data_IF_222178520934
#
_entry.id   IF_222178520934
#
_cell.length_a   1.000
_cell.length_b   1.000
_cell.length_c   1.000
_cell.angle_alpha   90.00
_cell.angle_beta   90.00
_cell.angle_gamma   90.00
#
_symmetry.space_group_name_H-M   'P 1'
#
loop_
_entity.id
_entity.type
_entity.pdbx_description
1 polymer ?
#
# COMPACT_ATOMS: atom_id res chain seq x y z
N UNK A 1 -11.36 25.97 -32.28
CA UNK A 1 -11.93 26.12 -31.78
C UNK A 1 -10.50 27.53 -31.10
N UNK A 2 -10.92 28.90 -30.67
CA UNK A 2 -10.21 29.82 -30.08
C UNK A 2 -10.57 29.54 -28.55
N UNK A 3 -9.99 29.60 -27.61
CA UNK A 3 -9.93 29.73 -26.12
C UNK A 3 -10.73 30.73 -25.84
N UNK A 4 -12.09 31.24 -25.02
CA UNK A 4 -12.31 32.53 -24.48
C UNK A 4 -11.78 32.75 -23.19
N UNK A 5 -10.80 33.64 -22.89
CA UNK A 5 -9.71 34.10 -21.97
C UNK A 5 -10.08 35.31 -21.20
N UNK A 6 -10.63 35.55 -19.71
CA UNK A 6 -10.90 36.57 -19.27
C UNK A 6 -9.25 37.15 -19.05
N UNK A 7 -9.04 38.57 -18.49
CA UNK A 7 -7.81 38.58 -18.12
C UNK A 7 -7.35 38.73 -16.74
N UNK A 8 -8.98 38.76 -16.27
CA UNK A 8 -8.48 38.44 -14.29
C UNK A 8 -8.81 39.88 -14.14
N UNK A 9 -8.59 39.89 -12.50
CA UNK A 9 -8.61 41.24 -11.69
C UNK A 9 -10.05 41.30 -11.47
N UNK A 10 -10.68 40.61 -11.87
CA UNK A 10 -12.46 40.45 -10.88
C UNK A 10 -12.18 40.40 -9.56
N UNK A 11 -13.67 41.29 -9.11
CA UNK A 11 -14.08 40.72 -7.40
C UNK A 11 -15.34 40.32 -7.70
N UNK A 12 -15.42 39.84 -7.38
CA UNK A 12 -16.99 38.68 -7.38
C UNK A 12 -17.40 39.32 -5.95
N UNK A 13 -18.46 40.27 -5.68
CA UNK A 13 -18.83 40.33 -4.35
C UNK A 13 -20.50 40.00 -3.92
N UNK A 14 -20.81 39.26 -5.12
CA UNK A 14 -22.35 38.61 -5.23
C UNK A 14 -22.23 37.03 -5.52
N UNK A 15 -23.14 36.22 -5.79
CA UNK A 15 -22.66 34.96 -5.78
C UNK A 15 -22.63 34.53 -7.69
N UNK A 16 -21.79 34.17 -8.32
CA UNK A 16 -21.13 33.89 -9.08
C UNK A 16 -21.98 32.34 -9.83
N UNK A 17 -22.01 32.32 -11.19
CA UNK A 17 -22.30 31.02 -11.89
C UNK A 17 -22.02 31.00 -13.13
N UNK A 18 -21.13 30.02 -13.59
CA UNK A 18 -20.31 30.41 -15.15
C UNK A 18 -20.38 28.66 -15.60
N UNK A 19 -21.15 28.83 -16.77
CA UNK A 19 -21.34 27.85 -17.79
C UNK A 19 -20.65 27.77 -18.88
N UNK A 20 -19.34 26.51 -19.32
CA UNK A 20 -18.94 26.25 -20.05
C UNK A 20 -19.29 25.40 -20.67
N UNK A 21 -20.07 25.32 -22.09
CA UNK A 21 -21.32 24.72 -23.01
C UNK A 21 -20.39 24.09 -24.30
N UNK A 22 -19.53 24.68 -24.63
CA UNK A 22 -18.89 25.24 -26.08
C UNK A 22 -17.71 23.99 -25.76
N UNK A 23 -17.21 24.21 -27.08
CA UNK A 23 -16.06 22.91 -27.69
C UNK A 23 -14.90 24.05 -27.64
N UNK A 24 -14.96 25.25 -27.41
CA UNK A 24 -13.83 25.77 -27.05
C UNK A 24 -13.45 25.93 -25.41
N UNK A 25 -12.34 25.85 -25.08
CA UNK A 25 -11.57 25.98 -23.94
C UNK A 25 -12.75 27.64 -23.10
N UNK A 26 -12.95 27.54 -21.89
CA UNK A 26 -13.01 28.97 -21.26
C UNK A 26 -11.88 29.09 -20.08
N UNK A 27 -11.18 30.38 -19.66
CA UNK A 27 -10.03 30.32 -19.06
C UNK A 27 -10.46 31.90 -18.33
N UNK A 28 -10.12 31.49 -17.13
CA UNK A 28 -10.92 32.35 -15.98
C UNK A 28 -9.51 32.78 -14.84
N UNK A 29 -8.96 34.19 -15.10
CA UNK A 29 -7.68 34.42 -14.30
C UNK A 29 -6.78 34.27 -14.96
N UNK A 30 -6.39 34.75 -16.02
CA UNK A 30 -5.34 34.42 -17.40
C UNK A 30 -3.96 35.17 -16.43
N UNK A 31 -4.41 36.62 -16.27
CA UNK A 31 -3.19 37.30 -16.27
C UNK A 31 -3.24 38.32 -14.86
N UNK A 32 -3.94 38.71 -14.48
CA UNK A 32 -4.44 38.88 -13.02
C UNK A 32 -4.95 38.19 -11.90
N UNK A 33 -5.23 38.34 -10.75
CA UNK A 33 -6.09 37.42 -9.77
C UNK A 33 -6.97 37.79 -9.23
N UNK A 34 -7.96 36.73 -9.57
CA UNK A 34 -9.37 36.90 -9.08
C UNK A 34 -10.04 36.60 -7.71
N UNK A 35 -11.01 37.33 -7.49
CA UNK A 35 -11.46 37.32 -5.94
C UNK A 35 -12.66 37.00 -5.99
N UNK A 36 -13.21 35.86 -5.29
CA UNK A 36 -14.59 35.49 -5.47
C UNK A 36 -14.94 35.40 -3.40
N UNK A 37 -15.81 36.81 -3.05
CA UNK A 37 -16.40 36.81 -2.30
C UNK A 37 -17.54 36.27 -1.43
N UNK A 38 -18.14 35.96 -2.64
CA UNK A 38 -19.41 35.16 -2.41
C UNK A 38 -19.71 33.50 -3.53
N UNK A 39 -20.57 32.57 -2.94
CA UNK A 39 -20.66 31.61 -3.33
C UNK A 39 -20.31 31.39 -4.87
N UNK A 40 -19.57 30.33 -5.35
CA UNK A 40 -19.26 30.44 -6.87
C UNK A 40 -19.16 29.14 -7.05
N UNK A 41 -19.76 28.91 -8.43
CA UNK A 41 -20.42 27.75 -9.02
C UNK A 41 -19.33 27.59 -10.73
N UNK A 42 -19.05 26.50 -10.65
CA UNK A 42 -18.36 26.80 -12.12
C UNK A 42 -18.58 25.36 -12.63
N UNK A 43 -19.16 25.32 -13.99
CA UNK A 43 -20.45 24.22 -14.70
C UNK A 43 -19.56 23.66 -15.71
N UNK A 44 -18.92 23.01 -16.05
CA UNK A 44 -18.82 22.29 -17.31
C UNK A 44 -19.31 21.43 -17.78
N UNK A 45 -20.59 21.43 -18.97
CA UNK A 45 -21.06 20.18 -19.77
C UNK A 45 -20.47 20.40 -21.31
N UNK A 46 -20.07 21.22 -21.68
CA UNK A 46 -19.24 20.81 -23.32
C UNK A 46 -18.12 20.29 -23.37
N UNK A 47 -17.47 20.27 -24.45
CA UNK A 47 -16.43 19.20 -25.03
C UNK A 47 -15.01 19.87 -25.01
N UNK A 48 -15.38 21.21 -24.37
CA UNK A 48 -13.78 22.36 -24.68
C UNK A 48 -13.51 21.69 -22.81
N UNK A 49 -12.22 22.64 -22.44
CA UNK A 49 -12.05 22.50 -20.59
C UNK A 49 -12.11 23.65 -20.41
N UNK A 50 -12.60 24.07 -19.18
CA UNK A 50 -12.65 24.96 -18.05
C UNK A 50 -11.94 24.97 -17.18
N UNK A 51 -10.91 25.76 -17.08
CA UNK A 51 -9.89 26.64 -16.48
C UNK A 51 -10.35 27.66 -15.49
N UNK A 52 -9.93 27.34 -14.03
CA UNK A 52 -10.56 28.11 -12.94
C UNK A 52 -8.96 28.78 -12.14
N UNK A 53 -8.86 30.37 -11.58
CA UNK A 53 -8.02 30.23 -11.66
C UNK A 53 -7.22 30.33 -12.24
N UNK A 54 -6.81 30.24 -13.57
CA UNK A 54 -5.78 29.61 -14.13
C UNK A 54 -4.35 29.84 -14.43
N UNK A 55 -3.66 31.12 -14.00
CA UNK A 55 -2.36 31.21 -14.72
C UNK A 55 -1.77 32.41 -13.97
N UNK A 56 -2.71 33.33 -13.07
CA UNK A 56 -2.01 34.40 -12.42
C UNK A 56 -1.92 33.77 -11.37
N UNK A 57 -0.96 34.54 -10.08
CA UNK A 57 -0.77 34.01 -8.73
C UNK A 57 -1.28 35.08 -7.98
N UNK A 58 -2.09 34.46 -6.63
CA UNK A 58 -2.94 34.66 -5.97
C UNK A 58 -4.45 35.04 -5.65
N UNK A 59 -5.18 33.98 -6.47
CA UNK A 59 -6.37 34.00 -6.42
C UNK A 59 -6.72 33.71 -5.31
N UNK A 60 -7.99 34.21 -4.79
CA UNK A 60 -8.67 33.91 -3.47
C UNK A 60 -10.23 32.99 -3.40
N UNK A 61 -10.75 32.15 -2.80
CA UNK A 61 -12.08 32.30 -2.94
C UNK A 61 -12.31 32.35 -1.14
N UNK A 62 -12.56 33.10 -1.10
CA UNK A 62 -13.49 33.68 0.64
C UNK A 62 -14.43 32.85 0.93
N UNK A 63 -14.97 32.31 -0.40
CA UNK A 63 -16.57 31.60 -0.27
C UNK A 63 -16.77 30.17 -0.70
N UNK A 64 -17.87 29.73 -0.46
CA UNK A 64 -17.61 28.30 -1.03
C UNK A 64 -17.73 28.04 -1.93
N UNK A 65 -16.95 27.47 -2.95
CA UNK A 65 -16.87 27.22 -4.34
C UNK A 65 -16.84 25.93 -5.03
N UNK A 66 -18.14 25.48 -5.68
CA UNK A 66 -18.87 24.20 -6.51
C UNK A 66 -17.94 24.19 -7.65
N UNK A 67 -17.32 23.02 -8.13
CA UNK A 67 -17.15 22.39 -9.67
C UNK A 67 -17.75 21.28 -9.97
N UNK A 68 -18.20 21.62 -11.22
CA UNK A 68 -19.31 20.36 -11.86
C UNK A 68 -18.68 20.27 -13.20
N UNK A 69 -18.09 18.81 -13.61
CA UNK A 69 -17.51 18.78 -14.71
C UNK A 69 -18.39 17.54 -15.11
N UNK A 70 -19.58 18.11 -15.53
CA UNK A 70 -20.50 17.31 -16.13
C UNK A 70 -20.97 17.01 -17.66
N UNK A 71 -19.93 16.65 -18.08
CA UNK A 71 -19.67 16.28 -19.59
C UNK A 71 -20.48 15.27 -20.48
N UNK A 72 -21.12 14.73 -21.04
CA UNK A 72 -20.65 13.11 -22.07
C UNK A 72 -19.21 12.83 -22.55
N UNK A 73 -18.54 13.81 -22.67
CA UNK A 73 -17.07 13.93 -23.31
C UNK A 73 -16.43 13.35 -22.18
N UNK A 74 -15.19 12.37 -22.89
CA UNK A 74 -14.24 11.59 -22.11
C UNK A 74 -12.55 12.30 -22.08
N UNK A 75 -12.64 13.67 -22.68
CA UNK A 75 -11.67 14.39 -22.40
C UNK A 75 -11.84 15.81 -22.56
N UNK A 76 -12.61 16.10 -21.93
CA UNK A 76 -13.02 17.09 -21.06
C UNK A 76 -13.36 17.50 -19.18
N UNK A 77 -12.47 18.76 -18.83
CA UNK A 77 -12.12 18.66 -17.46
C UNK A 77 -12.80 20.43 -16.86
N UNK A 78 -12.62 20.21 -15.55
CA UNK A 78 -11.92 21.14 -15.07
C UNK A 78 -10.61 21.35 -14.45
N UNK A 79 -9.99 22.75 -14.85
CA UNK A 79 -8.36 22.93 -14.55
C UNK A 79 -8.95 23.68 -13.07
N UNK A 80 -7.87 23.29 -12.08
CA UNK A 80 -8.54 24.63 -11.50
C UNK A 80 -6.62 24.56 -10.94
N UNK A 81 -5.93 26.46 -10.73
CA UNK A 81 -4.78 26.85 -10.38
C UNK A 81 -3.73 26.52 -11.38
N UNK A 82 -4.59 25.68 -12.74
CA UNK A 82 -3.35 25.17 -13.58
C UNK A 82 -2.07 25.54 -13.84
N UNK A 83 -1.51 27.00 -13.75
CA UNK A 83 -0.18 27.36 -13.65
C UNK A 83 -0.07 28.77 -12.59
N UNK A 84 -1.45 28.52 -11.53
CA UNK A 84 -1.17 29.76 -10.59
C UNK A 84 -0.39 28.98 -9.98
N UNK A 85 0.52 29.75 -9.36
CA UNK A 85 1.59 29.91 -8.17
C UNK A 85 1.35 29.85 -6.66
N UNK A 86 -0.14 30.16 -6.65
CA UNK A 86 -0.78 30.78 -5.21
C UNK A 86 -2.53 30.65 -5.69
N UNK A 87 -3.06 29.85 -5.09
CA UNK A 87 -4.86 29.91 -5.19
C UNK A 87 -5.05 29.32 -3.41
N UNK A 88 -5.84 30.66 -3.01
CA UNK A 88 -6.29 30.11 -1.64
C UNK A 88 -7.72 29.95 -1.84
N UNK A 89 -8.35 28.93 -0.89
CA UNK A 89 -9.42 28.86 -0.65
C UNK A 89 -9.51 29.01 0.70
N UNK A 90 -10.36 30.03 1.05
CA UNK A 90 -11.15 30.16 2.54
C UNK A 90 -12.38 29.66 2.82
N UNK A 91 -12.70 28.74 2.08
CA UNK A 91 -14.11 28.01 1.90
C UNK A 91 -13.96 26.77 1.81
N UNK A 92 -15.02 25.95 1.60
CA UNK A 92 -15.53 24.70 1.42
C UNK A 92 -15.40 24.62 0.16
N UNK A 93 -14.41 23.57 -0.61
CA UNK A 93 -14.60 23.51 -2.03
C UNK A 93 -15.81 21.73 -2.22
N UNK A 94 -16.48 22.00 -3.03
CA UNK A 94 -17.30 20.84 -3.98
C UNK A 94 -17.13 20.64 -4.75
N UNK A 95 -16.80 19.10 -5.05
CA UNK A 95 -16.81 18.63 -6.17
C UNK A 95 -17.36 17.65 -6.74
N UNK A 96 -18.53 17.80 -8.46
CA UNK A 96 -19.03 16.73 -8.71
C UNK A 96 -18.51 16.45 -10.08
N UNK A 97 -18.80 15.04 -10.49
CA UNK A 97 -17.70 15.20 -12.34
C UNK A 97 -18.20 14.00 -12.37
N UNK A 98 -18.69 13.55 -13.81
CA UNK A 98 -19.17 13.10 -14.69
C UNK A 98 -18.58 12.42 -15.89
N UNK A 99 -17.43 13.50 -15.99
CA UNK A 99 -16.41 13.18 -17.28
C UNK A 99 -15.08 13.06 -16.90
N UNK A 100 -13.82 13.88 -17.67
CA UNK A 100 -12.52 13.01 -17.32
C UNK A 100 -12.10 13.66 -15.94
N UNK A 101 -12.41 14.54 -15.36
CA UNK A 101 -12.10 14.86 -13.70
C UNK A 101 -12.11 16.29 -13.94
N UNK A 102 -11.65 16.28 -12.93
CA UNK A 102 -10.99 17.77 -11.99
C UNK A 102 -9.93 18.09 -11.11
N UNK A 103 -8.68 18.58 -12.01
CA UNK A 103 -7.65 18.49 -11.64
C UNK A 103 -7.19 19.82 -11.34
N UNK A 104 -6.63 19.80 -10.44
CA UNK A 104 -5.70 21.25 -9.38
C UNK A 104 -4.51 21.03 -9.88
N UNK A 105 -3.60 22.27 -10.05
CA UNK A 105 -2.42 22.54 -9.99
C UNK A 105 -1.60 22.05 -11.51
N UNK A 106 -2.35 21.58 -12.96
CA UNK A 106 -2.58 20.64 -13.72
C UNK A 106 -1.51 21.48 -14.59
N UNK A 107 -0.73 21.67 -14.80
CA UNK A 107 0.17 23.04 -15.66
C UNK A 107 1.07 23.25 -16.02
N UNK A 108 2.16 23.15 -14.40
CA UNK A 108 3.59 23.04 -14.00
C UNK A 108 3.76 23.08 -12.20
N UNK A 109 5.10 22.94 -12.23
CA UNK A 109 5.38 22.19 -11.10
C UNK A 109 5.38 23.11 -9.60
N UNK A 110 5.36 24.36 -9.88
CA UNK A 110 5.09 25.55 -8.97
C UNK A 110 4.03 25.75 -8.62
N UNK A 111 3.16 25.43 -9.39
CA UNK A 111 1.61 26.06 -9.17
C UNK A 111 1.21 25.30 -8.14
N UNK A 112 -0.24 25.68 -6.64
CA UNK A 112 0.06 25.96 -6.06
C UNK A 112 -1.52 25.80 -5.09
N UNK A 113 -2.38 25.08 -4.63
CA UNK A 113 -3.90 25.22 -3.85
C UNK A 113 -3.70 25.24 -2.61
N UNK A 114 -4.22 25.98 -2.32
CA UNK A 114 -4.03 26.11 -0.35
C UNK A 114 -5.59 26.20 -0.22
N UNK A 115 -6.07 25.17 0.32
CA UNK A 115 -7.06 24.92 1.45
C UNK A 115 -6.84 25.69 2.91
N UNK A 116 -7.58 26.78 3.39
CA UNK A 116 -7.20 27.53 4.76
C UNK A 116 -7.33 26.47 5.84
N UNK A 117 -7.54 26.76 7.32
CA UNK A 117 -7.42 26.06 8.14
C UNK A 117 -9.38 25.98 8.47
N UNK A 118 -10.10 25.00 8.83
CA UNK A 118 -11.42 24.47 9.03
C UNK A 118 -12.60 24.30 7.91
N UNK A 119 -11.87 24.25 6.51
CA UNK A 119 -12.56 24.15 5.32
C UNK A 119 -12.08 21.95 4.70
N UNK A 120 -12.80 22.31 3.65
CA UNK A 120 -13.02 20.45 3.04
C UNK A 120 -12.91 21.07 1.67
N UNK A 121 -12.52 19.25 1.31
CA UNK A 121 -12.96 19.05 -0.07
C UNK A 121 -14.16 18.03 0.32
N UNK A 122 -15.17 18.37 -0.64
CA UNK A 122 -16.29 17.45 -1.04
C UNK A 122 -16.74 17.28 -1.83
N UNK A 123 -17.10 15.29 -2.02
CA UNK A 123 -17.78 15.60 -3.35
C UNK A 123 -19.47 15.94 -3.06
N UNK A 124 -19.64 15.89 -4.19
CA UNK A 124 -20.98 16.84 -3.99
C UNK A 124 -22.26 15.85 -4.31
N UNK A 125 -23.70 16.21 -3.74
CA UNK A 125 -24.32 15.57 -4.06
C UNK A 125 -24.85 14.77 -5.18
N UNK A 126 -24.62 15.78 -6.70
CA UNK A 126 -24.53 15.08 -7.36
C UNK A 126 -23.07 13.48 -8.18
N UNK A 127 -22.47 14.07 -6.71
CA UNK A 127 -21.19 12.83 -7.08
C UNK A 127 -19.99 12.88 -7.89
N UNK A 128 -18.95 11.88 -7.34
CA UNK A 128 -17.87 12.06 -8.54
C UNK A 128 -18.11 10.63 -8.53
N UNK A 129 -18.83 9.87 -10.21
CA UNK A 129 -18.38 8.94 -10.29
C UNK A 129 -17.64 8.29 -11.28
N UNK A 130 -16.80 9.85 -11.84
CA UNK A 130 -15.94 8.70 -13.13
C UNK A 130 -14.89 9.86 -13.36
N UNK A 131 -13.44 9.47 -13.52
CA UNK A 131 -12.86 10.26 -13.67
C UNK A 131 -11.75 10.55 -12.81
N UNK A 132 -11.01 11.36 -12.63
CA UNK A 132 -9.70 11.91 -12.10
C UNK A 132 -10.20 13.26 -10.69
N UNK A 133 -10.13 13.26 -9.78
CA UNK A 133 -10.00 14.11 -8.93
C UNK A 133 -8.58 14.17 -8.63
N UNK A 134 -7.57 14.61 -8.78
CA UNK A 134 -6.25 15.26 -8.41
C UNK A 134 -5.95 16.20 -8.00
N UNK A 135 -5.80 16.11 -6.77
CA UNK A 135 -5.44 16.88 -5.51
C UNK A 135 -3.20 17.11 -5.78
N UNK A 136 -3.02 17.78 -6.54
CA UNK A 136 -1.27 17.78 -7.04
C UNK A 136 -1.31 19.21 -6.32
N UNK A 137 -0.40 19.43 -5.97
CA UNK A 137 0.36 20.69 -5.55
C UNK A 137 -0.71 21.22 -4.41
N UNK A 138 -1.41 20.43 -3.52
CA UNK A 138 -2.46 20.97 -2.69
C UNK A 138 -2.00 20.82 -1.11
N UNK A 139 -2.04 21.84 -0.83
CA UNK A 139 -2.01 21.78 0.59
C UNK A 139 -3.01 22.27 1.82
N UNK A 140 -3.29 21.57 2.20
CA UNK A 140 -4.54 21.47 3.31
C UNK A 140 -3.71 22.50 4.45
N UNK A 141 -4.09 23.12 5.23
CA UNK A 141 -3.42 23.84 6.11
C UNK A 141 -4.16 23.83 7.39
N UNK A 142 -3.61 23.31 8.66
CA UNK A 142 -4.35 22.82 9.81
C UNK A 142 -5.07 21.93 9.80
N UNK A 143 -5.67 21.46 11.03
CA UNK A 143 -5.88 20.16 11.01
C UNK A 143 -7.35 19.30 10.89
N UNK A 144 -8.16 20.06 10.01
CA UNK A 144 -9.18 19.86 9.53
C UNK A 144 -9.25 18.69 8.94
N UNK A 145 -10.24 17.17 9.39
CA UNK A 145 -10.19 16.04 8.83
C UNK A 145 -10.63 16.34 7.32
N UNK A 146 -9.93 15.72 6.26
CA UNK A 146 -10.80 15.30 4.61
C UNK A 146 -11.05 14.23 4.61
N UNK A 147 -12.30 13.83 4.50
CA UNK A 147 -13.32 12.55 3.78
C UNK A 147 -13.55 12.77 2.61
N UNK A 148 -13.22 11.89 2.20
CA UNK A 148 -13.49 12.25 0.54
C UNK A 148 -13.69 10.51 -0.33
N UNK A 149 -15.29 10.64 -0.59
CA UNK A 149 -15.49 9.51 -1.10
C UNK A 149 -16.17 9.37 -2.65
N UNK A 150 -15.14 8.97 -3.33
CA UNK A 150 -15.67 8.53 -4.53
C UNK A 150 -16.34 7.16 -5.28
N UNK A 151 -17.11 7.30 -6.07
CA UNK A 151 -18.22 6.17 -6.61
C UNK A 151 -17.60 5.33 -8.07
N UNK A 152 -18.03 4.24 -8.55
CA UNK A 152 -18.36 3.80 -9.49
C UNK A 152 -16.80 3.77 -10.44
N UNK A 153 -16.29 4.56 -11.18
CA UNK A 153 -15.11 4.14 -11.86
C UNK A 153 -14.27 5.22 -11.58
N UNK A 154 -14.17 6.27 -10.54
CA UNK A 154 -13.98 7.60 -10.13
C UNK A 154 -12.21 6.87 -9.92
N UNK A 155 -11.31 7.92 -9.73
CA UNK A 155 -10.15 7.76 -8.88
C UNK A 155 -9.70 9.01 -8.09
N UNK A 156 -9.19 8.52 -6.73
CA UNK A 156 -8.68 9.55 -6.55
C UNK A 156 -7.13 9.86 -6.19
N UNK A 157 -6.13 10.48 -6.60
CA UNK A 157 -4.99 11.22 -6.96
C UNK A 157 -4.43 12.52 -5.65
N UNK A 158 -3.63 11.36 -4.87
CA UNK A 158 -2.84 12.63 -4.19
C UNK A 158 -1.24 12.66 -4.70
N UNK A 159 -1.67 14.39 -4.82
CA UNK A 159 0.09 14.42 -5.58
C UNK A 159 0.08 14.51 -6.67
N UNK A 160 1.44 14.85 -7.18
CA UNK A 160 2.88 14.79 -6.90
C UNK A 160 2.54 16.65 -5.79
N UNK A 161 3.36 16.71 -4.66
CA UNK A 161 4.16 17.96 -3.74
C UNK A 161 2.73 18.17 -3.10
N UNK A 162 1.93 17.59 -2.77
CA UNK A 162 1.12 17.62 -1.29
C UNK A 162 0.82 17.54 -0.08
N UNK A 163 0.51 17.99 0.92
CA UNK A 163 0.57 18.33 2.22
C UNK A 163 -0.79 18.46 2.50
N UNK A 164 -1.46 17.69 3.75
CA UNK A 164 -2.34 17.36 4.10
C UNK A 164 -1.99 17.61 5.82
N UNK A 165 -2.31 18.56 6.27
CA UNK A 165 -1.80 18.51 8.09
C UNK A 165 -2.99 18.16 9.07
N UNK A 166 -4.38 17.62 8.58
CA UNK A 166 -5.64 17.02 9.29
C UNK A 166 -5.24 15.14 8.93
N UNK A 167 -6.18 14.63 9.38
CA UNK A 167 -6.45 13.39 9.35
C UNK A 167 -7.00 12.99 7.46
N UNK A 168 -6.88 12.35 6.67
CA UNK A 168 -7.15 12.31 5.49
C UNK A 168 -7.87 10.84 5.49
N UNK A 169 -9.24 10.40 5.38
CA UNK A 169 -9.90 9.43 5.10
C UNK A 169 -10.27 9.10 3.59
N UNK A 170 -9.89 8.46 2.88
CA UNK A 170 -10.94 8.11 1.15
C UNK A 170 -11.46 6.73 1.57
N UNK A 171 -12.78 6.63 0.28
CA UNK A 171 -13.42 5.65 0.06
C UNK A 171 -13.65 5.60 -1.72
N UNK A 172 -12.40 5.15 -2.67
CA UNK A 172 -12.80 5.39 -3.34
C UNK A 172 -12.33 4.15 -4.69
N UNK A 173 -12.59 3.70 -5.99
CA UNK A 173 -13.06 2.92 -6.69
C UNK A 173 -11.36 2.73 -7.10
N UNK A 174 -10.77 3.72 -7.50
CA UNK A 174 -9.32 4.43 -7.96
C UNK A 174 -8.65 4.86 -6.56
N UNK A 175 -7.61 4.25 -6.20
CA UNK A 175 -6.86 5.18 -4.98
C UNK A 175 -5.20 5.89 -5.77
N UNK A 176 -5.10 6.49 -5.69
CA UNK A 176 -3.21 6.96 -6.44
C UNK A 176 -2.48 7.60 -5.42
N UNK A 177 -1.42 7.20 -4.76
CA UNK A 177 -0.54 7.63 -3.96
C UNK A 177 0.94 8.35 -4.81
N UNK A 178 1.12 9.76 -4.75
CA UNK A 178 1.57 10.13 -6.07
C UNK A 178 2.73 11.12 -5.62
N UNK A 179 3.13 10.98 -4.22
CA UNK A 179 4.18 11.59 -3.74
C UNK A 179 3.17 13.00 -2.50
N UNK A 180 2.74 12.39 -1.59
CA UNK A 180 2.16 13.45 -0.98
C UNK A 180 2.39 13.37 0.61
N UNK A 181 2.66 14.41 1.60
CA UNK A 181 2.93 14.38 3.10
C UNK A 181 1.68 14.36 3.81
N UNK A 182 1.25 13.20 4.59
CA UNK A 182 0.07 13.03 5.58
C UNK A 182 0.90 13.74 6.71
N UNK A 183 0.28 14.33 7.63
CA UNK A 183 0.79 14.59 8.74
C UNK A 183 -0.25 13.99 10.03
N UNK A 184 -1.68 13.89 9.80
CA UNK A 184 -2.51 13.42 10.31
C UNK A 184 -2.70 11.71 10.13
N UNK A 185 -3.60 10.95 10.43
CA UNK A 185 -4.20 9.70 10.62
C UNK A 185 -4.64 9.54 9.26
N UNK A 186 -4.54 8.18 8.56
CA UNK A 186 -4.46 8.45 7.00
C UNK A 186 -5.19 6.78 7.04
N UNK A 187 -6.54 6.67 6.13
CA UNK A 187 -7.35 5.80 5.72
C UNK A 187 -7.55 5.57 4.58
N UNK A 188 -7.49 5.00 3.95
CA UNK A 188 -7.75 4.61 2.19
C UNK A 188 -8.27 3.34 1.59
N UNK A 189 -9.29 3.55 1.43
CA UNK A 189 -10.27 1.95 1.15
C UNK A 189 -10.17 2.26 -0.45
N UNK A 190 -9.67 0.84 -1.47
CA UNK A 190 -9.76 1.06 -2.91
C UNK A 190 -10.99 0.03 -2.64
N UNK A 191 -12.05 0.65 -3.74
CA UNK A 191 -13.23 -0.35 -4.13
C UNK A 191 -13.41 -0.67 -5.24
N UNK A 192 -12.64 -0.51 -6.71
CA UNK A 192 -12.88 -0.60 -7.74
C UNK A 192 -11.71 -1.76 -8.43
N UNK A 193 -11.91 -1.39 -9.72
CA UNK A 193 -12.01 -2.91 -10.65
C UNK A 193 -10.23 -2.44 -11.36
N UNK A 194 -10.23 -1.26 -11.21
CA UNK A 194 -9.02 -1.40 -11.66
C UNK A 194 -7.22 -1.27 -11.41
N UNK A 195 -6.50 -1.81 -11.94
CA UNK A 195 -5.11 -2.40 -11.07
C UNK A 195 -4.63 -0.80 -10.88
N UNK A 196 -4.44 -0.21 -9.49
CA UNK A 196 -3.56 1.37 -9.00
C UNK A 196 -2.14 1.39 -8.92
N UNK A 197 -1.39 1.78 -9.71
CA UNK A 197 -0.07 2.26 -9.53
C UNK A 197 0.08 3.34 -8.94
N UNK A 198 0.58 3.31 -7.64
CA UNK A 198 0.33 4.56 -7.14
C UNK A 198 2.30 4.81 -7.31
N UNK A 199 2.70 5.80 -7.90
CA UNK A 199 4.22 6.36 -7.92
C UNK A 199 4.95 5.67 -6.63
N UNK A 200 4.25 5.85 -5.76
CA UNK A 200 5.06 6.58 -4.36
C UNK A 200 5.74 7.18 -3.99
N UNK A 201 6.50 7.86 -3.44
CA UNK A 201 7.27 8.97 -2.98
C UNK A 201 6.48 9.69 -1.33
N UNK A 202 5.40 9.11 -0.94
CA UNK A 202 4.93 9.82 0.20
C UNK A 202 5.81 9.30 1.38
N UNK A 203 5.07 10.54 2.60
CA UNK A 203 5.50 10.61 3.67
C UNK A 203 4.16 10.51 4.73
N UNK A 204 3.88 9.76 5.64
CA UNK A 204 3.19 9.18 6.59
C UNK A 204 3.60 9.65 7.83
N UNK A 205 3.16 10.48 8.63
CA UNK A 205 3.42 10.88 9.77
C UNK A 205 2.89 10.82 11.03
N UNK A 206 1.44 10.23 10.74
CA UNK A 206 0.50 9.60 11.71
C UNK A 206 0.39 7.90 10.89
N UNK A 207 -0.07 7.54 11.54
CA UNK A 207 -0.74 5.79 12.20
C UNK A 207 -1.59 5.96 10.18
N UNK A 208 -1.24 5.07 9.50
CA UNK A 208 -2.01 4.69 8.18
C UNK A 208 -2.30 3.68 8.11
N UNK A 209 -3.47 3.57 7.56
CA UNK A 209 -4.29 1.93 7.08
C UNK A 209 -4.29 2.32 5.79
N UNK A 210 -4.45 1.01 4.80
CA UNK A 210 -4.47 0.82 3.45
C UNK A 210 -5.39 -0.23 3.30
N UNK A 211 -6.57 -0.22 2.53
CA UNK A 211 -7.19 -1.34 2.43
C UNK A 211 -7.72 -1.44 1.15
N UNK A 212 -7.47 -2.59 0.37
CA UNK A 212 -8.05 -3.00 -1.09
C UNK A 212 -9.08 -4.06 -0.92
N UNK A 213 -10.38 -3.27 -1.21
CA UNK A 213 -11.79 -4.06 -0.96
C UNK A 213 -12.51 -4.71 -2.34
N UNK A 214 -11.09 -3.93 -3.23
CA UNK A 214 -11.96 -3.98 -4.76
C UNK A 214 -10.97 -5.15 -5.27
N UNK A 215 -11.35 -5.16 -6.99
CA UNK A 215 -10.99 -6.70 -7.80
C UNK A 215 -9.76 -6.73 -8.09
N UNK A 216 -8.97 -5.62 -7.88
CA UNK A 216 -7.81 -5.58 -8.28
C UNK A 216 -6.73 -4.91 -7.15
N UNK A 217 -5.39 -5.02 -7.89
CA UNK A 217 -4.57 -5.10 -6.71
C UNK A 217 -4.19 -3.18 -6.47
N UNK A 218 -3.98 -2.90 -5.59
CA UNK A 218 -2.75 -1.39 -4.85
C UNK A 218 -1.80 -2.06 -5.34
N UNK A 219 -0.49 -1.32 -6.06
CA UNK A 219 0.84 -0.67 -5.57
C UNK A 219 1.30 0.36 -5.07
N UNK A 220 2.44 0.26 -4.30
CA UNK A 220 2.75 1.19 -3.91
C UNK A 220 4.22 1.68 -4.13
N UNK A 221 5.15 2.39 -3.97
CA UNK A 221 6.39 2.74 -4.01
C UNK A 221 6.73 2.29 -5.70
N UNK A 222 6.29 2.36 -6.37
CA UNK A 222 6.49 2.02 -8.15
C UNK A 222 7.70 2.68 -8.48
N UNK A 223 7.87 3.52 -8.00
CA UNK A 223 8.82 4.85 -8.85
C UNK A 223 9.84 5.63 -8.04
N UNK A 224 9.14 5.73 -6.51
CA UNK A 224 9.87 6.42 -5.62
C UNK A 224 9.37 6.10 -4.20
N UNK A 225 10.36 5.98 -3.18
CA UNK A 225 10.31 5.57 -1.93
C UNK A 225 9.26 6.11 -1.12
N UNK A 226 8.28 5.12 -0.63
CA UNK A 226 7.11 5.33 0.54
C UNK A 226 7.88 5.23 2.49
N UNK A 227 7.52 6.33 2.73
CA UNK A 227 8.14 6.29 4.02
C UNK A 227 7.14 6.18 5.27
N UNK A 228 6.90 5.60 6.12
CA UNK A 228 5.65 5.33 7.08
C UNK A 228 6.63 5.62 8.51
N UNK A 229 6.17 6.83 9.17
CA UNK A 229 6.94 7.40 10.42
C UNK A 229 6.15 6.43 11.60
N UNK A 230 4.85 6.31 11.53
CA UNK A 230 4.40 5.83 12.42
C UNK A 230 3.73 4.24 12.00
N UNK A 231 2.97 3.43 13.11
CA UNK A 231 2.30 2.41 12.54
C UNK A 231 1.64 2.13 11.14
N UNK A 232 1.47 1.28 10.38
CA UNK A 232 0.99 1.22 9.15
C UNK A 232 -0.18 -0.22 9.11
N UNK A 233 -1.10 -0.56 8.49
CA UNK A 233 -1.91 -1.85 8.50
C UNK A 233 -2.39 -1.47 6.80
N UNK A 234 -1.65 -2.86 6.63
CA UNK A 234 -2.27 -3.60 5.25
C UNK A 234 -3.23 -3.87 5.03
N UNK A 235 -4.68 -4.07 4.44
CA UNK A 235 -5.48 -4.98 4.51
C UNK A 235 -6.05 -5.24 3.19
N UNK A 236 -5.70 -6.86 2.77
CA UNK A 236 -6.67 -7.33 1.52
C UNK A 236 -7.78 -7.96 1.71
N UNK A 237 -8.77 -7.72 1.53
CA UNK A 237 -10.15 -8.02 2.20
C UNK A 237 -11.15 -8.12 0.29
N UNK A 238 -10.89 -7.57 -1.17
CA UNK A 238 -11.13 -7.78 -2.08
C UNK A 238 -10.84 -9.03 -2.78
N UNK A 239 -10.66 -9.23 -4.08
CA UNK A 239 -10.46 -10.17 -5.04
C UNK A 239 -9.13 -10.64 -5.24
N UNK A 240 -8.35 -9.39 -5.18
CA UNK A 240 -6.39 -9.11 -5.11
C UNK A 240 -5.80 -8.12 -4.48
N UNK A 241 -4.88 -7.96 -5.02
CA UNK A 241 -2.79 -7.70 -3.32
C UNK A 241 -3.29 -6.21 -3.32
N UNK A 242 -2.63 -6.11 -1.99
CA UNK A 242 -1.90 -5.35 -1.41
C UNK A 242 -0.42 -5.57 -1.71
N UNK A 243 -0.03 -4.39 -2.33
CA UNK A 243 1.59 -4.57 -2.86
C UNK A 243 2.02 -3.28 -2.96
N UNK A 244 2.52 -3.36 -0.55
CA UNK A 244 3.85 -2.48 -0.67
C UNK A 244 4.96 -2.69 -0.86
N UNK A 245 6.03 -1.37 -1.26
CA UNK A 245 7.12 -1.67 -1.75
C UNK A 245 7.61 -1.68 -2.80
N UNK A 246 6.90 -2.22 -3.89
CA UNK A 246 6.70 -2.73 -4.80
C UNK A 246 7.82 -2.82 -5.68
N UNK A 247 8.64 -1.72 -5.97
CA UNK A 247 9.56 -1.59 -7.08
C UNK A 247 10.81 -0.85 -6.40
N UNK A 248 10.35 0.00 -5.53
CA UNK A 248 11.09 0.53 -4.65
C UNK A 248 11.40 0.70 -3.55
N UNK A 249 12.65 0.80 -2.88
CA UNK A 249 12.55 0.62 -1.16
C UNK A 249 11.71 1.41 -0.36
N UNK A 250 11.42 1.05 0.63
CA UNK A 250 10.16 1.61 1.52
C UNK A 250 10.97 1.52 2.41
N UNK A 251 10.54 2.48 3.55
CA UNK A 251 10.30 2.84 5.00
C UNK A 251 9.56 2.60 5.85
N UNK A 252 9.78 1.48 6.83
CA UNK A 252 8.62 1.08 7.62
C UNK A 252 9.76 1.32 9.50
N UNK A 253 9.13 2.95 9.44
CA UNK A 253 9.37 3.17 10.93
C UNK A 253 8.93 2.91 12.24
N UNK A 254 7.68 2.86 11.93
CA UNK A 254 6.44 2.22 13.04
C UNK A 254 6.06 0.27 12.42
N UNK A 255 5.08 -0.10 13.91
CA UNK A 255 5.15 -1.59 13.13
C UNK A 255 4.10 -1.34 12.23
N UNK A 256 4.41 -2.83 11.12
CA UNK A 256 3.67 -3.40 10.89
C UNK A 256 2.41 -4.07 10.81
N UNK A 257 1.20 -4.01 10.21
CA UNK A 257 -0.17 -5.08 10.47
C UNK A 257 -0.39 -5.22 9.13
N UNK A 258 -1.03 -6.30 9.18
CA UNK A 258 -0.73 -7.26 7.58
C UNK A 258 -2.48 -7.85 8.03
N UNK A 259 -3.44 -7.64 7.53
CA UNK A 259 -4.39 -8.59 6.84
C UNK A 259 -5.05 -9.00 5.45
N UNK A 260 -5.15 -10.36 5.48
CA UNK A 260 -5.50 -11.02 4.29
C UNK A 260 -6.81 -11.85 4.58
N UNK A 261 -7.99 -11.49 4.27
CA UNK A 261 -8.69 -12.19 4.60
C UNK A 261 -10.42 -12.10 3.47
N UNK A 262 -11.58 -12.58 3.35
CA UNK A 262 -12.56 -12.60 2.51
C UNK A 262 -12.32 -13.11 1.21
N UNK A 263 -12.25 -13.00 -0.03
CA UNK A 263 -11.79 -13.46 -1.08
C UNK A 263 -10.48 -13.09 -1.68
N UNK A 264 -9.03 -12.56 -0.67
CA UNK A 264 -8.49 -11.86 -0.71
C UNK A 264 -7.09 -12.76 -1.51
N UNK A 265 -6.42 -12.25 -2.09
CA UNK A 265 -5.13 -12.82 -2.87
C UNK A 265 -4.03 -12.29 -1.87
N UNK A 266 -4.18 -11.45 -1.24
CA UNK A 266 -2.86 -11.34 0.17
C UNK A 266 -2.40 -10.67 -0.06
N UNK A 267 -1.01 -9.63 0.68
CA UNK A 267 -0.39 -8.23 1.27
C UNK A 267 0.77 -9.50 0.73
N UNK A 268 1.56 -8.85 -0.39
CA UNK A 268 3.03 -8.78 -0.79
C UNK A 268 3.72 -7.89 -1.02
N UNK A 269 5.03 -8.14 0.21
CA UNK A 269 6.19 -6.79 -0.32
C UNK A 269 6.89 -7.31 -0.76
N UNK A 270 7.25 -6.00 -1.86
CA UNK A 270 8.32 -5.88 -2.98
C UNK A 270 7.87 -7.17 -3.94
N UNK A 271 8.56 -6.94 -5.25
CA UNK A 271 8.12 -8.22 -6.18
C UNK A 271 8.86 -7.77 -7.79
N UNK A 272 8.38 -6.23 -7.66
CA UNK A 272 8.23 -5.47 -8.80
C UNK A 272 9.65 -5.21 -9.74
N UNK A 273 11.08 -5.27 -8.16
CA UNK A 273 11.90 -5.21 -8.98
C UNK A 273 13.07 -6.20 -7.99
N UNK A 274 14.20 -6.73 -8.39
CA UNK A 274 14.31 -6.86 -7.71
C UNK A 274 15.92 -6.95 -6.80
N UNK A 275 15.98 -5.30 -6.90
CA UNK A 275 16.78 -4.72 -6.07
C UNK A 275 16.10 -3.99 -4.60
N UNK A 276 14.99 -3.60 -4.87
CA UNK A 276 13.67 -3.24 -4.15
C UNK A 276 13.55 -4.29 -2.46
N UNK A 277 13.51 -3.42 -1.42
CA UNK A 277 13.86 -3.89 -0.35
C UNK A 277 12.34 -3.32 0.55
N UNK A 278 11.69 -3.85 1.11
CA UNK A 278 10.61 -3.42 2.61
C UNK A 278 11.68 -3.54 4.03
N UNK A 279 12.12 -2.34 4.39
CA UNK A 279 12.91 -2.01 5.55
C UNK A 279 11.75 -2.21 6.81
N UNK A 280 12.24 -2.83 7.48
CA UNK A 280 11.55 -2.81 9.27
C UNK A 280 12.48 -2.28 9.79
N UNK A 281 12.41 -1.11 10.63
CA UNK A 281 13.32 -0.40 11.72
C UNK A 281 13.16 -1.21 12.86
N UNK A 282 14.57 -1.19 13.20
CA UNK A 282 15.02 -1.55 14.79
C UNK A 282 13.76 -0.92 15.94
N UNK A 283 13.46 -1.89 16.59
CA UNK A 283 13.06 -2.12 17.60
C UNK A 283 11.02 -2.21 17.36
N UNK A 284 10.86 -2.71 15.82
CA UNK A 284 9.77 -2.35 15.36
C UNK A 284 9.21 -4.36 14.26
N UNK A 285 8.36 -4.37 14.84
CA UNK A 285 7.78 -5.98 14.55
C UNK A 285 6.83 -5.86 13.10
N UNK A 286 6.29 -6.91 12.78
CA UNK A 286 5.56 -7.14 11.59
C UNK A 286 4.64 -8.11 12.09
N UNK A 287 3.32 -8.26 12.31
CA UNK A 287 2.15 -9.52 13.01
C UNK A 287 0.77 -9.11 12.01
N UNK A 288 -0.28 -10.16 12.03
CA UNK A 288 -1.47 -9.77 12.09
C UNK A 288 -2.04 -8.72 12.70
N UNK A 289 -3.28 -7.97 11.48
CA UNK A 289 -3.96 -7.13 12.53
C UNK A 289 -5.13 -7.53 13.60
N UNK A 290 -5.96 -6.76 13.44
CA UNK A 290 -7.14 -7.45 14.26
C UNK A 290 -7.83 -8.33 13.31
N UNK A 291 -8.45 -8.10 12.04
CA UNK A 291 -9.68 -8.96 11.03
C UNK A 291 -8.27 -9.91 10.61
N UNK A 292 -7.22 -10.96 10.87
CA UNK A 292 -6.03 -11.67 10.86
C UNK A 292 -6.07 -11.53 9.20
N UNK A 293 -5.08 -13.22 9.14
CA UNK A 293 -4.96 -13.54 8.03
C UNK A 293 -5.36 -15.00 7.84
N UNK A 294 -7.20 -15.03 7.24
CA UNK A 294 -7.70 -16.01 7.59
C UNK A 294 -8.09 -16.69 5.76
N UNK A 295 -7.65 -16.03 4.73
CA UNK A 295 -6.89 -16.35 3.28
C UNK A 295 -6.40 -15.75 2.79
N UNK A 296 -5.85 -16.29 1.55
CA UNK A 296 -5.10 -15.54 0.75
C UNK A 296 -3.65 -16.00 1.23
N UNK A 297 -2.67 -14.96 1.19
CA UNK A 297 -1.36 -14.80 1.73
C UNK A 297 -0.36 -13.79 1.87
N UNK A 298 0.31 -13.65 3.00
CA UNK A 298 1.09 -12.72 3.54
C UNK A 298 2.70 -13.07 3.09
N UNK A 299 3.09 -12.40 2.42
CA UNK A 299 4.60 -12.82 1.29
C UNK A 299 5.66 -11.23 1.90
N UNK A 300 6.61 -12.17 2.17
CA UNK A 300 7.74 -11.14 2.87
C UNK A 300 8.88 -11.46 2.44
N UNK A 301 8.78 -10.65 0.74
CA UNK A 301 9.86 -11.04 0.17
C UNK A 301 10.86 -9.68 0.01
N UNK A 302 11.70 -10.01 0.10
CA UNK A 302 12.66 -8.68 -0.03
C UNK A 302 12.83 -7.93 1.58
N UNK A 303 12.38 -8.87 2.50
CA UNK A 303 11.56 -7.81 3.68
C UNK A 303 12.87 -7.93 4.83
N UNK A 304 13.49 -7.06 5.31
CA UNK A 304 14.84 -6.64 5.95
C UNK A 304 14.47 -5.98 7.21
N UNK A 305 14.24 -6.85 8.25
CA UNK A 305 13.82 -6.44 9.32
C UNK A 305 15.05 -6.47 10.54
N UNK A 306 15.48 -5.11 10.83
CA UNK A 306 16.66 -4.57 11.97
C UNK A 306 16.47 -4.58 12.99
N UNK A 307 17.38 -5.49 14.10
CA UNK A 307 17.12 -5.27 16.21
C UNK A 307 16.59 -6.51 16.14
N UNK A 308 16.44 -6.86 17.67
CA UNK A 308 15.94 -7.99 18.17
C UNK A 308 14.54 -8.11 17.97
N UNK A 309 13.47 -7.23 17.75
CA UNK A 309 12.48 -7.44 18.25
C UNK A 309 11.64 -8.50 17.28
N UNK A 310 11.20 -9.95 18.64
CA UNK A 310 10.27 -10.31 16.82
C UNK A 310 9.08 -10.79 15.90
N UNK A 311 9.46 -11.20 15.38
CA UNK A 311 8.42 -11.03 13.89
C UNK A 311 7.70 -12.28 14.32
N UNK A 312 6.44 -12.24 14.80
CA UNK A 312 5.35 -13.10 15.33
C UNK A 312 4.24 -12.95 14.60
N UNK A 313 4.04 -13.93 13.35
CA UNK A 313 2.80 -14.09 12.31
C UNK A 313 1.67 -15.28 12.48
N UNK A 314 0.70 -14.96 12.82
CA UNK A 314 -0.53 -16.13 13.38
C UNK A 314 -1.66 -16.25 11.85
N UNK A 315 -1.45 -17.30 11.13
CA UNK A 315 -2.36 -17.25 10.04
C UNK A 315 -3.34 -18.49 10.54
N UNK A 316 -4.61 -18.53 10.57
CA UNK A 316 -5.76 -19.79 10.31
C UNK A 316 -6.33 -19.74 8.78
N UNK A 317 -7.58 -20.99 8.79
CA UNK A 317 -7.96 -21.55 8.00
C UNK A 317 -6.63 -21.60 6.70
N UNK A 318 -7.11 -20.79 5.68
CA UNK A 318 -6.63 -21.08 4.39
C UNK A 318 -5.44 -20.15 4.48
N UNK A 319 -4.69 -19.33 5.58
CA UNK A 319 -4.05 -18.04 5.07
C UNK A 319 -2.83 -19.15 4.91
N UNK A 320 -1.81 -18.21 4.23
CA UNK A 320 -0.62 -18.64 4.26
C UNK A 320 0.63 -17.46 4.26
N UNK A 321 1.57 -18.21 5.10
CA UNK A 321 2.64 -17.08 4.99
C UNK A 321 3.91 -17.36 4.10
N UNK A 322 4.34 -16.64 3.47
CA UNK A 322 5.77 -17.17 2.78
C UNK A 322 6.65 -15.67 3.35
N UNK A 323 8.11 -16.78 3.58
CA UNK A 323 9.44 -15.82 4.05
C UNK A 323 10.36 -15.89 2.90
N UNK A 324 10.67 -14.71 2.29
CA UNK A 324 11.94 -14.72 1.23
C UNK A 324 11.10 -14.31 -0.06
N UNK A 325 11.50 -14.93 -1.27
CA UNK A 325 13.40 -14.45 -1.51
C UNK A 325 14.08 -13.62 -1.19
N UNK A 326 15.65 -13.44 -0.44
CA UNK A 326 16.15 -12.48 -0.44
C UNK A 326 15.49 -11.36 0.88
N UNK A 327 15.16 -12.15 1.71
CA UNK A 327 14.31 -12.01 3.26
C UNK A 327 16.06 -11.81 4.45
N UNK A 328 15.36 -11.25 4.99
CA UNK A 328 16.77 -10.91 6.06
C UNK A 328 16.15 -10.64 7.46
N UNK A 329 15.95 -11.53 8.83
CA UNK A 329 15.40 -11.27 10.00
C UNK A 329 17.22 -11.34 10.91
N UNK A 330 17.11 -9.93 11.23
CA UNK A 330 17.91 -9.95 12.91
C UNK A 330 17.18 -10.38 13.89
N UNK A 331 15.71 -10.55 14.15
CA UNK A 331 15.36 -11.05 15.39
C UNK A 331 14.81 -12.35 15.46
N UNK A 332 14.12 -13.01 16.23
CA UNK A 332 13.89 -14.27 16.47
C UNK A 332 12.23 -14.33 15.76
N UNK A 333 12.05 -15.57 14.52
CA UNK A 333 10.68 -15.43 13.84
C UNK A 333 9.83 -16.62 14.15
N UNK A 334 8.70 -16.46 14.85
CA UNK A 334 7.75 -17.23 15.15
C UNK A 334 6.12 -17.30 13.85
N UNK A 335 6.37 -18.29 13.38
CA UNK A 335 5.17 -18.44 12.16
C UNK A 335 4.17 -19.69 12.42
N UNK A 336 3.16 -19.27 12.93
CA UNK A 336 2.00 -20.59 13.17
C UNK A 336 1.06 -20.09 11.84
N UNK A 337 0.93 -20.97 10.78
CA UNK A 337 -0.08 -20.63 9.88
C UNK A 337 -0.57 -22.33 9.18
N UNK A 338 -1.67 -22.50 8.76
CA UNK A 338 -2.21 -23.77 7.86
C UNK A 338 -1.09 -23.99 6.49
N UNK A 339 -0.49 -23.09 6.30
CA UNK A 339 0.68 -22.83 5.27
C UNK A 339 2.04 -22.31 5.55
N UNK A 340 2.71 -22.70 5.16
CA UNK A 340 4.09 -21.87 5.52
C UNK A 340 5.10 -22.14 4.57
N UNK A 341 5.79 -20.95 3.95
CA UNK A 341 6.48 -21.29 2.46
C UNK A 341 8.00 -20.59 3.05
N UNK A 342 8.91 -21.25 3.53
CA UNK A 342 10.75 -20.73 3.94
C UNK A 342 11.19 -20.94 2.54
N UNK A 343 11.69 -19.87 2.06
CA UNK A 343 11.92 -19.78 0.64
C UNK A 343 12.45 -18.45 0.36
N UNK A 344 13.58 -18.66 0.99
CA UNK A 344 15.29 -17.99 0.57
C UNK A 344 15.36 -16.65 1.69
N UNK A 345 15.19 -17.02 2.58
CA UNK A 345 15.60 -16.04 3.92
C UNK A 345 16.87 -16.04 4.88
N UNK A 346 17.53 -15.81 5.47
CA UNK A 346 18.12 -15.38 6.01
C UNK A 346 17.91 -14.87 7.73
N UNK A 347 18.29 -15.95 8.51
CA UNK A 347 17.59 -15.87 9.85
C UNK A 347 18.84 -15.89 11.04
N UNK A 348 18.89 -14.76 11.49
CA UNK A 348 19.84 -14.33 12.53
C UNK A 348 20.05 -14.66 13.95
N UNK A 349 18.69 -15.24 14.51
CA UNK A 349 17.90 -15.47 15.38
C UNK A 349 16.72 -16.58 15.43
N UNK A 350 16.67 -17.26 16.38
CA UNK A 350 15.84 -18.48 16.21
C UNK A 350 14.64 -18.43 15.42
N UNK A 351 14.63 -19.42 14.61
CA UNK A 351 13.37 -19.45 13.76
C UNK A 351 12.36 -20.72 14.07
N UNK A 352 11.31 -19.91 14.49
CA UNK A 352 10.06 -21.32 14.40
C UNK A 352 9.04 -21.26 13.76
N UNK A 353 8.45 -22.57 13.33
CA UNK A 353 7.31 -22.85 12.35
C UNK A 353 6.64 -23.96 12.85
N UNK A 354 5.68 -23.43 12.95
CA UNK A 354 4.03 -24.13 13.40
C UNK A 354 3.15 -24.04 12.56
N UNK A 355 3.37 -25.75 12.04
CA UNK A 355 2.57 -25.87 10.70
C UNK A 355 1.32 -26.83 11.15
N UNK A 356 -0.13 -26.02 10.96
CA UNK A 356 -1.13 -26.43 10.97
C UNK A 356 -2.57 -27.44 10.35
N UNK A 357 -2.19 -27.04 9.00
CA UNK A 357 -3.04 -27.18 7.76
C UNK A 357 -2.94 -28.40 7.29
N UNK A 358 -3.42 -28.65 6.29
CA UNK A 358 -3.28 -30.02 5.31
C UNK A 358 -2.21 -30.58 4.46
N UNK A 359 -2.37 -29.53 3.57
CA UNK A 359 -1.73 -28.81 2.46
C UNK A 359 -0.08 -29.09 2.17
N UNK A 360 0.27 -29.62 1.20
CA UNK A 360 1.89 -29.76 1.49
C UNK A 360 2.79 -28.64 1.14
N UNK A 361 3.37 -27.98 1.90
CA UNK A 361 4.36 -26.99 1.68
C UNK A 361 5.89 -27.27 1.67
N UNK A 362 6.55 -26.71 0.03
CA UNK A 362 7.98 -26.90 -0.33
C UNK A 362 8.31 -25.54 -0.64
N UNK A 363 9.46 -25.48 -0.10
CA UNK A 363 10.43 -24.64 -0.39
C UNK A 363 10.61 -24.10 -1.58
N UNK A 364 11.20 -22.94 -2.28
CA UNK A 364 11.67 -22.55 -3.92
C UNK A 364 13.25 -23.12 -3.76
N UNK A 365 13.91 -22.84 -4.95
CA UNK A 365 15.55 -23.02 -5.29
C UNK A 365 16.03 -21.99 -4.57
N UNK A 366 15.92 -20.81 -3.84
CA UNK A 366 16.28 -19.75 -2.94
C UNK A 366 17.11 -20.44 -1.80
N UNK A 367 18.01 -20.47 -1.40
CA UNK A 367 19.03 -21.44 -0.20
C UNK A 367 18.19 -20.17 1.16
N UNK A 368 17.80 -21.02 1.57
CA UNK A 368 17.69 -20.48 3.22
C UNK A 368 19.32 -20.17 4.08
N UNK A 369 19.08 -19.95 5.01
CA UNK A 369 20.32 -19.63 5.73
C UNK A 369 20.05 -19.27 7.20
N UNK A 370 20.01 -20.43 8.15
CA UNK A 370 19.38 -20.36 9.83
C UNK A 370 21.12 -20.15 10.37
N UNK A 371 21.61 -18.78 11.00
CA UNK A 371 22.33 -18.88 11.85
C UNK A 371 22.13 -19.17 12.79
N UNK A 372 20.83 -19.20 13.57
CA UNK A 372 20.61 -20.01 14.84
C UNK A 372 19.65 -21.08 14.34
N UNK A 373 18.89 -21.48 15.97
CA UNK A 373 18.04 -22.38 15.68
C UNK A 373 16.94 -22.52 15.17
N UNK A 374 16.73 -23.93 14.24
CA UNK A 374 15.38 -23.72 12.95
C UNK A 374 14.42 -24.85 13.64
N UNK A 375 13.59 -24.78 14.24
CA UNK A 375 12.40 -25.19 14.67
C UNK A 375 10.91 -25.13 13.99
N UNK A 376 11.18 -27.03 13.89
CA UNK A 376 9.32 -26.81 13.41
C UNK A 376 8.87 -27.56 13.70
N UNK A 377 7.60 -27.56 13.72
CA UNK A 377 6.61 -27.95 14.78
C UNK A 377 5.30 -28.64 13.84
N UNK A 378 4.86 -29.70 13.30
CA UNK A 378 4.09 -30.27 12.65
C UNK A 378 2.87 -30.80 13.92
N UNK A 379 1.63 -30.01 13.19
CA UNK A 379 0.61 -30.00 13.99
C UNK A 379 -0.54 -30.66 13.24
N UNK A 380 -0.08 -30.55 11.81
CA UNK A 380 -0.78 -31.15 11.29
C UNK A 380 -1.61 -33.00 10.81
N UNK A 381 -1.58 -33.37 10.41
CA UNK A 381 -2.27 -34.99 10.31
C UNK A 381 -2.15 -35.04 8.63
N UNK A 382 -2.28 -33.92 7.85
CA UNK A 382 -1.86 -34.56 6.03
C UNK A 382 -1.23 -33.68 5.71
N UNK A 383 -0.52 -34.37 4.50
CA UNK A 383 0.50 -32.79 3.74
C UNK A 383 1.84 -33.42 3.93
N UNK A 384 2.50 -31.97 3.76
CA UNK A 384 4.08 -31.99 4.40
C UNK A 384 4.44 -30.44 4.42
N UNK A 385 5.40 -30.32 5.25
CA UNK A 385 6.31 -29.19 5.81
C UNK A 385 7.88 -29.50 5.44
N UNK A 386 8.39 -29.28 3.99
CA UNK A 386 9.67 -29.46 3.15
C UNK A 386 10.59 -28.51 3.17
N UNK A 387 11.70 -28.48 3.89
CA UNK A 387 12.64 -27.46 4.23
C UNK A 387 14.05 -27.93 2.90
N UNK A 388 14.58 -27.60 2.37
CA UNK A 388 15.07 -27.66 1.30
C UNK A 388 15.01 -28.77 0.10
N UNK A 389 13.20 -28.25 -0.66
CA UNK A 389 12.74 -29.30 -1.62
C UNK A 389 13.65 -29.01 -2.54
N UNK A 390 13.85 -27.60 -3.18
CA UNK A 390 14.98 -27.29 -4.52
C UNK A 390 15.80 -26.42 -3.96
N UNK A 391 16.25 -26.43 -3.15
CA UNK A 391 17.51 -25.25 -2.29
C UNK A 391 18.24 -26.46 -1.13
N UNK A 392 19.52 -26.15 -1.31
CA UNK A 392 20.77 -26.38 -0.12
C UNK A 392 20.45 -25.48 1.35
N UNK A 393 19.21 -25.77 1.69
CA UNK A 393 19.41 -24.75 2.69
C UNK A 393 20.31 -24.98 3.91
N UNK A 394 21.02 -23.96 4.52
CA UNK A 394 21.96 -24.39 5.49
C UNK A 394 21.49 -23.78 6.89
N UNK A 395 22.05 -25.11 7.26
CA UNK A 395 21.87 -24.73 9.13
C UNK A 395 23.25 -25.00 10.19
N UNK A 396 23.31 -23.51 10.21
CA UNK A 396 24.58 -23.49 11.45
C UNK A 396 24.37 -23.49 12.99
N UNK A 397 23.18 -23.47 13.24
CA UNK A 397 22.92 -24.30 14.83
C UNK A 397 22.01 -25.37 14.39
N UNK A 398 21.09 -26.03 15.58
CA UNK A 398 20.43 -27.00 16.11
C UNK A 398 19.41 -27.10 15.03
N UNK A 399 18.79 -27.76 14.46
CA UNK A 399 17.49 -28.30 14.20
C UNK A 399 16.79 -28.76 15.35
N UNK A 400 15.81 -28.23 15.83
CA UNK A 400 14.55 -28.79 17.04
C UNK A 400 13.47 -29.32 15.86
N UNK A 401 12.56 -30.52 15.86
CA UNK A 401 12.03 -30.86 15.59
C UNK A 401 10.47 -31.35 16.37
N UNK A 402 9.36 -31.10 16.44
CA UNK A 402 8.39 -31.10 17.23
C UNK A 402 7.21 -31.51 16.23
N UNK A 403 6.51 -32.66 16.84
CA UNK A 403 5.25 -33.14 16.27
C UNK A 403 4.17 -33.95 16.75
N UNK A 404 3.27 -33.30 16.64
CA UNK A 404 1.69 -33.95 17.17
C UNK A 404 0.84 -34.30 16.20
N UNK A 405 0.93 -34.22 14.88
CA UNK A 405 -0.10 -34.45 13.87
C UNK A 405 1.04 -36.04 13.16
N UNK A 406 0.12 -36.26 12.26
CA UNK A 406 0.73 -37.77 11.21
C UNK A 406 1.10 -37.23 9.89
N UNK A 407 1.45 -35.67 9.57
CA UNK A 407 1.97 -35.36 8.57
C UNK A 407 3.62 -35.19 8.60
N UNK A 408 4.43 -35.08 7.30
CA UNK A 408 5.54 -35.21 7.43
C UNK A 408 6.22 -33.63 7.88
N UNK A 409 7.48 -33.94 7.89
CA UNK A 409 8.09 -32.91 8.31
C UNK A 409 9.91 -33.84 7.59
N UNK A 410 10.27 -32.53 6.39
CA UNK A 410 11.25 -33.33 5.20
C UNK A 410 11.88 -31.98 5.03
N UNK A 411 13.30 -32.61 5.37
CA UNK A 411 14.47 -31.49 4.79
C UNK A 411 15.48 -32.50 3.94
N UNK A 412 15.43 -31.58 3.03
CA UNK A 412 16.05 -32.16 1.58
C UNK A 412 14.68 -32.76 0.87
N UNK A 413 15.34 -33.23 -0.39
CA UNK A 413 14.56 -34.30 -1.61
C UNK A 413 15.36 -35.16 -2.40
N UNK A 414 14.56 -36.24 -3.02
CA UNK A 414 15.40 -37.26 -3.78
C UNK A 414 15.16 -36.80 -5.08
N UNK A 415 13.85 -36.31 -5.25
CA UNK A 415 13.59 -35.65 -6.65
C UNK A 415 14.35 -34.77 -7.28
N UNK A 416 14.73 -33.76 -6.32
CA UNK A 416 15.64 -32.47 -6.66
C UNK A 416 16.96 -32.33 -6.73
N UNK A 417 17.68 -33.25 -6.16
CA UNK A 417 18.90 -34.00 -5.45
C UNK A 417 19.39 -32.65 -4.91
N UNK A 418 18.56 -31.99 -3.86
CA UNK A 418 18.96 -30.56 -2.73
C UNK A 418 20.02 -31.84 -2.21
N UNK A 419 20.75 -30.88 -1.44
CA UNK A 419 21.92 -31.25 -0.75
C UNK A 419 22.32 -30.15 0.87
N UNK A 420 21.27 -30.69 1.57
CA UNK A 420 20.93 -29.68 2.91
C UNK A 420 22.15 -30.12 3.84
N UNK A 421 22.79 -28.61 4.41
CA UNK A 421 23.93 -28.96 4.98
C UNK A 421 23.51 -28.44 6.48
N UNK A 422 23.83 -29.52 7.38
CA UNK A 422 24.61 -28.98 8.87
C UNK A 422 25.61 -28.76 9.67
N UNK A 423 26.09 -27.67 10.52
CA UNK A 423 27.23 -27.34 10.28
C UNK A 423 27.80 -28.43 11.73
N UNK A 424 29.08 -28.57 11.52
CA UNK A 424 29.69 -29.31 12.51
C UNK A 424 29.42 -28.94 13.98
N UNK A 425 29.28 -30.37 14.82
CA UNK A 425 29.39 -29.57 16.27
C UNK A 425 27.59 -29.55 16.52
N UNK A 426 26.42 -29.43 16.03
CA UNK A 426 25.27 -29.15 15.57
C UNK A 426 24.66 -30.42 15.46
N UNK A 427 22.96 -30.70 16.05
CA UNK A 427 22.42 -31.71 16.36
C UNK A 427 21.13 -31.53 15.70
N UNK A 428 20.26 -32.55 15.17
CA UNK A 428 18.93 -32.48 15.05
C UNK A 428 18.20 -33.31 16.44
N UNK A 429 17.54 -32.42 16.92
CA UNK A 429 17.08 -33.25 18.42
C UNK A 429 15.44 -33.06 18.31
N UNK A 430 14.64 -33.97 19.24
CA UNK A 430 13.20 -33.81 19.61
C UNK A 430 12.90 -32.60 20.75
N UNK A 431 12.18 -31.48 20.22
CA UNK A 431 12.06 -30.53 21.38
C UNK A 431 11.71 -31.21 22.50
N UNK A 432 10.88 -29.83 23.33
CA UNK A 432 9.60 -29.88 24.82
C UNK A 432 8.13 -30.20 23.98
N UNK A 433 7.92 -29.65 23.03
CA UNK A 433 6.26 -30.43 22.44
C UNK A 433 6.58 -32.03 22.18
N UNK A 434 7.53 -32.32 22.28
CA UNK A 434 7.89 -33.94 21.72
C UNK A 434 7.87 -34.00 20.28
N UNK A 435 7.80 -35.70 19.79
CA UNK A 435 7.35 -36.11 18.76
C UNK A 435 6.32 -37.45 18.61
N UNK A 436 5.51 -36.89 18.72
CA UNK A 436 4.29 -38.23 18.91
C UNK A 436 3.99 -38.71 17.78
N UNK A 437 4.03 -38.55 16.42
CA UNK A 437 3.06 -39.06 15.44
C UNK A 437 3.87 -37.93 14.48
N UNK A 438 3.53 -38.73 12.89
CA UNK A 438 4.03 -38.33 11.79
C UNK A 438 5.46 -38.98 11.70
N UNK A 439 5.90 -38.32 10.75
CA UNK A 439 7.35 -38.66 9.81
C UNK A 439 8.28 -37.67 10.07
N UNK A 440 10.07 -38.18 10.61
CA UNK A 440 11.00 -37.28 9.89
C UNK A 440 11.55 -37.71 8.52
N UNK A 441 11.58 -37.21 7.51
CA UNK A 441 12.22 -37.55 6.57
C UNK A 441 13.67 -36.52 6.30
N UNK A 442 14.97 -36.96 6.36
CA UNK A 442 15.86 -36.35 5.62
C UNK A 442 16.56 -37.27 4.62
N UNK A 443 16.55 -36.08 3.80
CA UNK A 443 17.06 -36.83 2.40
C UNK A 443 18.38 -36.06 1.61
N UNK A 444 19.09 -37.03 1.34
CA UNK A 444 20.32 -36.37 0.85
C UNK A 444 20.72 -34.76 1.95
N UNK A 445 20.42 -35.29 3.11
CA UNK A 445 21.23 -34.26 4.32
C UNK A 445 22.41 -34.19 4.46
N UNK A 446 23.60 -33.89 4.55
CA UNK A 446 24.51 -33.90 5.28
C UNK A 446 24.68 -32.97 6.95
N UNK A 447 24.98 -33.75 7.34
CA UNK A 447 25.69 -33.58 8.95
C UNK A 447 27.09 -33.49 9.07
N UNK A 448 27.57 -32.44 9.60
CA UNK A 448 29.32 -32.54 9.41
C UNK A 448 29.64 -32.41 10.41
N UNK A 449 31.23 -33.53 11.25
CA UNK A 449 31.59 -33.48 11.85
C UNK A 449 30.91 -34.69 12.99
N UNK A 450 30.91 -34.77 13.90
CA UNK A 450 30.76 -35.74 14.68
C UNK A 450 29.47 -35.92 16.00
N UNK A 451 28.72 -34.72 15.95
CA UNK A 451 28.11 -34.65 16.87
C UNK A 451 26.97 -35.80 16.80
N UNK A 452 26.11 -36.51 17.70
CA UNK A 452 25.15 -37.07 17.67
C UNK A 452 24.06 -37.18 17.12
#
# INVERSE_FOLDING_TARGET
ASGDGNHGNNIFNGPLNVVCSGSGSLLLGVNMADQYNAPSVFTNTGTGNLYVAYGASGHVFNAPVTFNNNTASSNSAIYVSHGSTSTTFNADITVNNTGQGIFFCNGNNSAQAILSPGYRVLAGTDGFTAGALSLRQFYQSGATPQNITLTSTATLRFGPSSTFDGNVTSVSPGILLNGAIFNGTTSFIKTGTSGDWSNGGNVFNGVCSITNSGESYIVLGNNASDTWNEDVTFTANGADRVLPAWRVSSWFNGNVYVNSNDTARGVQFCGGDTAARAYLAAGKTIREGSTGITSGYVYLRQFFQRGNTPVEITAVNNGSVYLGPNSDFEAPVTITAPNIYVQGATYHAPARFVKTGGGNNNNNSYQNIFESTCEVEMQSNTGSFTLSQRSNDLFKDDIIVNSSGTAAISIGSSSYGSAPELLAGKTIRVGAAGFSAGYLYLRHFTQQGSAP
#
